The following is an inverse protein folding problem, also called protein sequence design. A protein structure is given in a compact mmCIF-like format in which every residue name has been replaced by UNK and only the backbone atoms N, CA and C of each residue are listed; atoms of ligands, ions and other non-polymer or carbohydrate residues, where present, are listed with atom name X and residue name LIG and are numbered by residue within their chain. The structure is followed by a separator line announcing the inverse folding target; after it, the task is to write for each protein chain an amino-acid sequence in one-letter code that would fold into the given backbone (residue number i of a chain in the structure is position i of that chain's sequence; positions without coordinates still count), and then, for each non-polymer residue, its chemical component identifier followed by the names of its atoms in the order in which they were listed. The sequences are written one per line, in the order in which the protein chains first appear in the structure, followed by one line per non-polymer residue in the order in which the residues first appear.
data_IF_095166538037
#
_entry.id   IF_095166538037
#
_cell.length_a   1.000
_cell.length_b   1.000
_cell.length_c   1.000
_cell.angle_alpha   90.00
_cell.angle_beta   90.00
_cell.angle_gamma   90.00
#
_symmetry.space_group_name_H-M   'P 1'
#
loop_
_entity.id
_entity.type
_entity.pdbx_description
1 polymer ?
#
# COMPACT_ATOMS: atom_id res chain seq x y z
N UNK A 1 3.96 15.48 -7.29
CA UNK A 1 3.41 14.39 -6.82
C UNK A 1 3.00 13.64 -8.15
N UNK A 2 3.03 12.11 -8.40
CA UNK A 2 2.06 11.26 -8.74
C UNK A 2 1.11 10.84 -8.85
N UNK A 3 -0.02 11.26 -9.69
CA UNK A 3 -1.21 10.29 -9.63
C UNK A 3 -1.52 9.02 -9.27
N UNK A 4 -0.53 8.82 -9.92
CA UNK A 4 0.05 7.10 -9.73
C UNK A 4 -0.84 6.44 -8.04
N UNK A 5 -0.14 7.08 -7.76
CA UNK A 5 0.06 6.78 -5.90
C UNK A 5 -1.54 6.56 -4.99
N UNK A 6 -2.35 7.59 -5.69
CA UNK A 6 -3.44 7.65 -5.02
C UNK A 6 -4.75 6.84 -5.96
N UNK A 7 -4.52 6.48 -7.10
CA UNK A 7 -5.01 5.59 -8.01
C UNK A 7 -4.75 4.08 -7.59
N UNK A 8 -3.16 3.78 -7.14
CA UNK A 8 -3.26 2.28 -6.48
C UNK A 8 -3.57 2.02 -5.45
N UNK A 9 -3.94 3.30 -4.14
CA UNK A 9 -4.21 2.68 -3.50
C UNK A 9 -5.93 2.36 -3.26
N UNK A 10 -6.73 3.24 -4.24
CA UNK A 10 -8.33 3.09 -4.44
C UNK A 10 -8.37 1.93 -5.31
N UNK A 11 -7.54 1.22 -5.93
CA UNK A 11 -7.30 -0.09 -6.82
C UNK A 11 -7.65 -1.00 -5.58
N UNK A 12 -6.29 -1.14 -4.45
CA UNK A 12 -5.87 -2.13 -3.43
C UNK A 12 -7.38 -2.08 -2.72
N UNK A 13 -8.05 -0.83 -2.17
CA UNK A 13 -8.75 -0.81 -0.97
C UNK A 13 -10.31 -1.64 -1.89
N UNK A 14 -10.62 -0.91 -3.42
CA UNK A 14 -11.67 -1.27 -3.87
C UNK A 14 -11.83 -3.15 -3.98
N UNK A 15 -10.48 -3.58 -4.93
CA UNK A 15 -10.45 -5.09 -4.62
C UNK A 15 -10.58 -5.81 -2.82
N UNK A 16 -9.65 -5.15 -2.02
CA UNK A 16 -9.81 -5.54 -0.96
C UNK A 16 -11.43 -5.60 -0.11
N UNK A 17 -11.99 -4.46 -0.10
CA UNK A 17 -13.54 -4.34 -0.07
C UNK A 17 -14.43 -5.48 -0.45
N UNK A 18 -14.00 -6.02 -2.05
CA UNK A 18 -14.84 -6.96 -2.27
C UNK A 18 -14.70 -8.29 -1.61
N UNK A 19 -13.18 -8.93 -1.81
CA UNK A 19 -12.68 -9.64 -0.86
C UNK A 19 -13.60 -9.79 0.24
N UNK A 20 -13.26 -8.59 1.53
CA UNK A 20 -13.85 -8.74 2.83
C UNK A 20 -15.93 -8.76 2.52
N UNK A 21 -16.32 -8.39 1.43
CA UNK A 21 -17.54 -8.88 1.13
C UNK A 21 -17.71 -9.79 1.11
N UNK A 22 -17.30 -10.76 0.69
CA UNK A 22 -17.13 -12.40 0.16
C UNK A 22 -17.03 -13.17 1.29
N UNK A 23 -16.08 -12.87 2.28
CA UNK A 23 -16.02 -13.47 3.37
C UNK A 23 -16.29 -13.18 4.75
N UNK A 24 -17.33 -11.82 4.47
CA UNK A 24 -17.92 -11.25 5.44
C UNK A 24 -17.25 -10.62 6.37
N UNK A 25 -15.99 -10.33 6.48
CA UNK A 25 -15.33 -9.84 7.49
C UNK A 25 -15.77 -7.63 7.57
N UNK A 26 -16.26 -7.66 8.51
CA UNK A 26 -16.34 -5.95 8.48
C UNK A 26 -15.13 -5.62 9.29
N UNK A 27 -14.67 -5.98 9.77
CA UNK A 27 -13.25 -5.29 9.86
C UNK A 27 -13.05 -4.80 8.57
N UNK A 28 -12.38 -5.74 7.42
CA UNK A 28 -11.98 -5.17 6.13
C UNK A 28 -12.49 -4.65 5.52
N UNK A 29 -14.15 -4.85 5.77
CA UNK A 29 -14.71 -3.97 4.80
C UNK A 29 -14.80 -2.45 5.23
N UNK A 30 -15.02 -2.24 6.61
CA UNK A 30 -14.99 -1.02 7.49
C UNK A 30 -13.74 -0.35 6.92
N UNK A 31 -12.52 -0.90 6.82
CA UNK A 31 -11.20 0.14 6.88
C UNK A 31 -10.94 0.41 5.57
N UNK A 32 -11.29 -0.51 4.96
CA UNK A 32 -10.94 -0.68 2.81
C UNK A 32 -12.47 0.09 2.34
N UNK A 33 -13.54 0.15 3.13
CA UNK A 33 -14.49 1.74 2.49
C UNK A 33 -13.63 2.51 2.89
N UNK A 34 -13.62 2.83 3.69
CA UNK A 34 -13.16 4.10 4.42
C UNK A 34 -11.56 4.47 3.67
N UNK A 35 -10.95 3.58 3.32
CA UNK A 35 -9.72 3.80 2.67
C UNK A 35 -10.42 4.30 1.41
N UNK A 36 -11.28 3.72 0.85
CA UNK A 36 -11.59 3.96 -0.40
C UNK A 36 -12.16 5.32 -1.32
N UNK A 37 -13.13 5.58 0.11
CA UNK A 37 -14.03 6.97 0.05
C UNK A 37 -12.97 8.17 0.29
N UNK A 38 -11.53 8.02 0.99
CA UNK A 38 -10.91 9.12 1.28
C UNK A 38 -9.67 9.01 -0.17
N UNK A 39 -9.53 8.01 -0.62
CA UNK A 39 -8.45 7.87 -1.89
C UNK A 39 -9.51 8.68 -3.19
N UNK A 40 -10.94 7.98 -2.99
CA UNK A 40 -11.72 8.99 -4.16
C UNK A 40 -11.93 10.38 -4.12
N UNK A 41 -12.13 11.12 -2.94
CA UNK A 41 -11.65 12.34 -2.73
C UNK A 41 -10.72 12.76 -3.17
N UNK A 42 -9.24 12.09 -2.94
CA UNK A 42 -7.76 12.94 -3.42
C UNK A 42 -7.98 12.59 -4.58
N UNK A 43 -8.41 11.61 -5.53
CA UNK A 43 -8.61 11.05 -6.95
C UNK A 43 -8.73 12.99 -7.61
N UNK A 44 -10.51 13.27 -6.79
CA UNK A 44 -10.75 14.13 -7.36
C UNK A 44 -10.36 15.40 -7.23
N UNK A 45 -9.82 15.83 -6.26
CA UNK A 45 -9.03 16.35 -5.76
C UNK A 45 -7.90 16.92 -7.26
N UNK A 46 -7.01 15.92 -7.29
CA UNK A 46 -5.63 15.89 -7.71
C UNK A 46 -6.21 16.27 -9.23
N UNK A 47 -7.25 15.33 -9.77
CA UNK A 47 -7.56 15.32 -11.06
C UNK A 47 -8.57 16.48 -11.24
N UNK A 48 -9.19 17.52 -10.63
CA UNK A 48 -9.11 18.39 -10.72
C UNK A 48 -7.89 19.75 -11.24
N UNK A 49 -7.20 19.90 -10.15
CA UNK A 49 -6.12 20.48 -10.05
C UNK A 49 -5.16 20.23 -11.04
N UNK A 50 -4.92 18.80 -11.58
CA UNK A 50 -3.97 18.54 -12.97
C UNK A 50 -3.67 18.77 -14.16
N UNK A 51 -3.13 19.29 -14.42
CA UNK A 51 -2.97 20.14 -16.34
C UNK A 51 -2.42 19.22 -17.10
N UNK A 52 -2.02 17.78 -16.33
CA UNK A 52 -1.78 16.37 -17.23
C UNK A 52 -2.64 15.28 -16.77
N UNK A 53 -3.85 16.14 -17.81
CA UNK A 53 -4.99 15.13 -18.04
C UNK A 53 -4.88 13.73 -18.75
N UNK A 54 -4.40 13.75 -19.99
CA UNK A 54 -4.55 12.55 -20.86
C UNK A 54 -3.42 11.46 -19.84
N UNK A 55 -2.39 11.67 -19.38
CA UNK A 55 -1.57 11.18 -18.55
C UNK A 55 -2.52 10.33 -17.36
N UNK A 56 -2.98 11.19 -16.53
CA UNK A 56 -4.27 11.19 -15.51
C UNK A 56 -5.07 10.00 -16.19
N UNK A 57 -5.69 10.19 -16.88
CA UNK A 57 -6.83 8.89 -17.80
C UNK A 57 -6.28 7.41 -18.15
N UNK A 58 -4.98 7.71 -18.14
CA UNK A 58 -4.44 6.58 -18.47
C UNK A 58 -4.51 5.65 -17.24
N UNK A 59 -4.06 6.51 -16.24
CA UNK A 59 -3.75 5.84 -14.99
C UNK A 59 -5.47 5.53 -14.50
N UNK A 60 -6.34 6.26 -14.43
CA UNK A 60 -7.90 5.86 -14.45
C UNK A 60 -8.32 4.38 -15.05
N UNK A 61 -8.21 4.65 -16.61
CA UNK A 61 -8.18 3.84 -17.07
C UNK A 61 -7.40 2.32 -16.89
N UNK A 62 -6.43 2.32 -16.19
CA UNK A 62 -5.77 1.06 -15.71
C UNK A 62 -6.18 0.57 -14.00
N UNK A 63 -6.53 1.52 -13.54
CA UNK A 63 -7.02 1.19 -12.43
C UNK A 63 -8.64 0.68 -12.48
N UNK A 64 -9.04 0.97 -13.44
CA UNK A 64 -10.75 0.79 -13.50
C UNK A 64 -10.65 -1.24 -14.26
N UNK A 65 -9.53 -1.37 -15.11
CA UNK A 65 -9.11 -2.23 -15.28
C UNK A 65 -9.02 -2.95 -14.52
N UNK A 66 -8.29 -3.10 -13.23
CA UNK A 66 -7.33 -3.88 -12.35
C UNK A 66 -8.57 -3.73 -11.32
N UNK A 67 -9.76 -2.98 -11.18
CA UNK A 67 -10.70 -3.32 -10.58
C UNK A 67 -11.72 -4.43 -10.84
N UNK A 68 -12.06 -4.09 -12.64
CA UNK A 68 -13.07 -4.79 -12.65
C UNK A 68 -12.84 -6.15 -13.18
N UNK A 69 -11.66 -6.13 -13.95
CA UNK A 69 -11.09 -7.61 -14.49
C UNK A 69 -11.41 -9.10 -13.42
N UNK A 70 -10.83 -8.76 -11.92
CA UNK A 70 -11.06 -9.88 -11.19
C UNK A 70 -12.63 -9.95 -11.04
N UNK A 71 -13.39 -8.82 -10.96
CA UNK A 71 -14.95 -8.94 -10.39
C UNK A 71 -15.23 -10.07 -11.38
N UNK A 72 -15.21 -9.10 -13.06
CA UNK A 72 -15.83 -10.33 -14.00
C UNK A 72 -15.30 -11.19 -14.30
N UNK A 73 -14.03 -12.08 -14.06
CA UNK A 73 -13.92 -13.41 -14.19
C UNK A 73 -14.10 -14.04 -12.80
N UNK A 74 -14.32 -13.81 -11.63
CA UNK A 74 -15.15 -14.41 -10.46
C UNK A 74 -16.74 -14.52 -10.43
N UNK A 75 -17.32 -13.58 -10.86
CA UNK A 75 -19.09 -13.64 -11.19
C UNK A 75 -18.92 -14.69 -12.89
N UNK A 76 -18.65 -14.62 -13.76
CA UNK A 76 -18.91 -15.17 -14.89
C UNK A 76 -17.89 -16.30 -15.26
N UNK A 77 -16.77 -16.62 -14.89
CA UNK A 77 -15.93 -17.98 -15.14
C UNK A 77 -15.37 -18.83 -13.62
N UNK A 78 -15.91 -18.11 -12.71
CA UNK A 78 -16.06 -19.16 -11.35
C UNK A 78 -17.48 -19.45 -11.03
N UNK A 79 -17.23 -20.94 -10.74
CA UNK A 79 -19.02 -21.22 -10.27
C UNK A 79 -18.50 -21.76 -8.97
N UNK A 80 -17.89 -22.36 -8.59
CA UNK A 80 -16.89 -22.68 -7.15
C UNK A 80 -16.80 -21.50 -6.29
N UNK A 81 -17.32 -21.07 -5.18
CA UNK A 81 -17.39 -19.96 -4.11
C UNK A 81 -15.80 -20.03 -3.86
N UNK A 82 -15.74 -21.18 -3.14
CA UNK A 82 -13.89 -21.20 -2.20
C UNK A 82 -12.79 -21.05 -3.81
N UNK A 83 -13.03 -21.60 -4.95
CA UNK A 83 -12.00 -20.79 -5.78
C UNK A 83 -12.25 -19.61 -6.52
N UNK A 84 -13.30 -19.29 -6.32
CA UNK A 84 -13.28 -17.56 -6.30
C UNK A 84 -12.62 -16.89 -5.08
N UNK A 85 -13.02 -17.46 -4.16
CA UNK A 85 -12.55 -16.56 -3.06
C UNK A 85 -11.04 -16.87 -3.11
N UNK A 86 -10.21 -18.07 -2.99
CA UNK A 86 -9.04 -18.28 -3.18
C UNK A 86 -8.10 -17.51 -4.64
N UNK A 87 -8.62 -16.92 -5.69
CA UNK A 87 -8.11 -16.61 -6.14
C UNK A 87 -8.36 -14.87 -6.37
N UNK A 88 -9.41 -14.48 -5.65
CA UNK A 88 -9.53 -13.18 -4.99
C UNK A 88 -8.48 -12.70 -4.30
N UNK A 89 -8.26 -13.80 -3.11
CA UNK A 89 -7.68 -13.63 -2.33
C UNK A 89 -6.12 -13.23 -3.09
N UNK A 90 -5.75 -14.38 -3.30
CA UNK A 90 -4.04 -14.82 -4.47
C UNK A 90 -4.13 -12.88 -4.92
N UNK A 91 -5.18 -12.52 -5.49
CA UNK A 91 -4.76 -11.20 -6.53
C UNK A 91 -4.81 -9.82 -5.16
N UNK A 92 -5.35 -9.81 -4.06
CA UNK A 92 -5.32 -9.09 -3.43
C UNK A 92 -3.86 -9.23 -2.76
N UNK A 93 -3.32 -10.02 -2.59
CA UNK A 93 -2.12 -10.12 -1.90
C UNK A 93 -0.84 -10.04 -2.66
N UNK A 94 -0.74 -9.82 -4.60
CA UNK A 94 -0.65 -9.76 -5.08
C UNK A 94 -0.18 -7.88 -5.28
N UNK A 95 -1.41 -7.67 -5.44
CA UNK A 95 -1.32 -6.21 -5.27
C UNK A 95 -0.54 -5.70 -4.45
N UNK A 96 -1.39 -5.73 -2.88
CA UNK A 96 -0.69 -5.30 -1.82
C UNK A 96 1.34 -5.47 -2.12
N UNK A 97 1.55 -6.81 -2.47
CA UNK A 97 2.97 -7.17 -2.44
C UNK A 97 4.13 -6.14 -3.61
N UNK A 98 3.49 -5.81 -4.51
CA UNK A 98 3.56 -4.98 -5.84
C UNK A 98 3.62 -3.47 -4.99
N UNK A 99 2.61 -3.27 -4.30
CA UNK A 99 2.75 -1.96 -3.17
C UNK A 99 3.59 -1.88 -2.79
N UNK A 100 4.66 -2.73 -2.44
CA UNK A 100 5.72 -2.40 -1.17
C UNK A 100 6.72 -2.12 -2.04
N UNK A 101 6.50 -2.08 -3.61
CA UNK A 101 7.56 -1.72 -4.44
C UNK A 101 8.69 -0.17 -3.77
N UNK A 102 7.71 0.83 -3.60
CA UNK A 102 8.01 1.86 -3.02
C UNK A 102 8.72 2.23 -2.08
N UNK A 103 8.62 1.30 -0.65
CA UNK A 103 9.60 1.25 0.36
C UNK A 103 10.40 0.53 0.13
N UNK A 104 10.62 -0.65 -1.05
CA UNK A 104 11.67 -0.88 -1.15
C UNK A 104 12.94 -0.26 -1.94
N UNK A 105 12.45 0.42 -3.18
CA UNK A 105 13.47 1.50 -3.36
C UNK A 105 13.68 2.71 -2.68
N UNK A 106 13.05 2.89 -1.95
CA UNK A 106 13.28 3.81 -0.60
C UNK A 106 14.25 3.08 0.33
N UNK A 107 14.46 1.99 0.39
CA UNK A 107 15.94 0.70 1.35
C UNK A 107 16.96 0.91 1.09
N UNK A 108 16.59 0.58 -0.68
CA UNK A 108 17.59 0.87 -1.56
C UNK A 108 18.38 2.25 -1.90
N UNK A 109 17.88 3.62 -1.73
CA UNK A 109 17.92 4.56 -1.80
C UNK A 109 18.81 5.21 -0.02
N UNK A 110 18.20 5.08 0.69
CA UNK A 110 19.01 4.74 2.38
C UNK A 110 20.45 4.14 2.12
N UNK A 111 20.52 2.62 1.71
CA UNK A 111 21.25 1.93 2.16
C UNK A 111 22.94 2.85 1.10
N UNK A 112 22.43 3.29 -0.16
CA UNK A 112 23.34 4.03 -1.09
C UNK A 112 23.69 5.38 -0.45
N UNK A 113 22.48 6.24 -0.06
CA UNK A 113 23.24 7.60 0.25
C UNK A 113 23.54 7.56 1.80
N UNK A 114 23.47 6.61 2.91
CA UNK A 114 23.77 6.46 4.08
C UNK A 114 23.15 7.51 4.67
N UNK A 115 22.20 7.92 3.75
CA UNK A 115 21.23 9.15 4.84
C UNK A 115 20.02 8.84 4.89
N UNK A 116 19.08 9.07 6.19
CA UNK A 116 17.80 8.79 6.54
C UNK A 116 16.75 10.20 6.95
N UNK A 117 17.27 11.23 6.01
CA UNK A 117 17.21 12.50 5.98
C UNK A 117 15.70 12.69 5.04
N UNK A 118 15.24 11.96 4.16
CA UNK A 118 14.54 12.04 3.88
C UNK A 118 12.94 10.57 4.36
N UNK A 119 13.35 10.29 5.24
CA UNK A 119 12.53 9.26 6.07
C UNK A 119 12.07 9.85 7.12
N UNK A 120 10.57 9.92 7.72
CA UNK A 120 9.85 9.91 8.70
C UNK A 120 9.85 9.20 9.48
N UNK A 121 10.41 9.02 11.22
CA UNK A 121 10.63 7.86 12.02
C UNK A 121 9.10 7.15 11.97
N UNK A 122 8.35 8.35 12.51
CA UNK A 122 7.26 8.41 12.89
C UNK A 122 6.12 7.48 12.16
N UNK A 123 6.55 7.90 10.80
CA UNK A 123 5.52 7.14 9.56
C UNK A 123 6.00 5.98 9.28
N UNK A 124 7.20 5.67 9.36
CA UNK A 124 7.35 3.69 9.63
C UNK A 124 7.57 3.03 10.62
N UNK A 125 7.31 3.26 12.16
CA UNK A 125 7.10 3.18 13.14
C UNK A 125 5.41 3.05 13.16
N UNK A 126 4.67 3.95 12.57
CA UNK A 126 3.50 3.61 12.48
C UNK A 126 3.11 2.36 11.23
N UNK A 127 3.35 2.71 10.14
CA UNK A 127 3.31 1.38 9.05
C UNK A 127 3.91 -0.09 10.03
N UNK A 128 4.78 0.03 10.76
CA UNK A 128 5.29 -1.32 11.19
C UNK A 128 3.84 -2.03 11.99
N UNK A 129 3.51 -1.06 13.19
CA UNK A 129 2.14 -1.34 14.08
C UNK A 129 1.50 -1.96 13.56
N UNK A 130 1.12 -1.37 12.00
CA UNK A 130 -0.64 -1.28 11.48
C UNK A 130 -0.26 -2.70 11.05
N UNK A 131 1.15 -3.18 10.34
CA UNK A 131 1.37 -4.20 9.49
C UNK A 131 1.28 -5.55 10.67
N UNK A 132 1.86 -5.22 11.79
CA UNK A 132 2.08 -5.93 12.97
C UNK A 132 0.69 -6.53 13.18
N UNK A 133 -0.21 -5.36 13.95
CA UNK A 133 -1.96 -5.96 13.78
C UNK A 133 -2.59 -6.20 12.68
N UNK A 134 -2.45 -6.01 11.85
CA UNK A 134 -2.59 -6.79 10.73
C UNK A 134 -2.36 -8.29 10.33
N UNK A 135 -1.16 -8.40 10.88
CA UNK A 135 -0.64 -10.02 11.05
C UNK A 135 -1.40 -10.99 11.85
N UNK A 136 -1.51 -9.86 13.13
CA UNK A 136 -1.90 -10.79 14.23
C UNK A 136 -3.57 -11.10 14.05
N UNK A 137 -4.18 -9.63 13.49
CA UNK A 137 -5.55 -10.11 13.17
C UNK A 137 -5.75 -11.19 12.45
N UNK A 138 -4.90 -10.97 11.43
CA UNK A 138 -5.23 -12.49 9.93
C UNK A 138 -4.47 -13.96 10.70
N UNK A 139 -3.86 -13.50 11.52
CA UNK A 139 -3.59 -15.05 12.41
C UNK A 139 -4.94 -15.64 13.69
N UNK A 140 -5.89 -14.47 14.07
CA UNK A 140 -6.69 -14.75 14.61
C UNK A 140 -8.01 -15.02 14.11
N UNK A 141 -8.01 -15.05 12.66
CA UNK A 141 -9.46 -15.33 11.85
C UNK A 141 -8.80 -16.40 11.63
N UNK A 142 -8.09 -17.03 11.23
CA UNK A 142 -7.15 -17.88 10.49
C UNK A 142 -6.86 -17.72 8.82
N UNK A 143 -6.81 -16.25 8.42
CA UNK A 143 -7.25 -15.71 6.86
C UNK A 143 -5.86 -15.54 6.70
N UNK A 144 -5.03 -16.38 5.90
CA UNK A 144 -3.88 -16.35 5.30
C UNK A 144 -3.56 -15.14 4.44
N UNK A 145 -4.81 -14.73 3.52
CA UNK A 145 -4.34 -13.75 2.55
C UNK A 145 -4.31 -12.60 3.22
N UNK A 146 -5.11 -12.12 4.29
CA UNK A 146 -4.56 -10.69 5.46
C UNK A 146 -3.39 -11.27 5.98
N UNK A 147 -3.22 -12.22 6.53
CA UNK A 147 -1.74 -12.36 7.32
C UNK A 147 -0.63 -12.19 6.55
N UNK A 148 -0.66 -12.84 5.56
CA UNK A 148 0.24 -12.62 5.03
C UNK A 148 1.39 -11.62 4.25
N UNK A 149 0.63 -10.80 3.31
CA UNK A 149 1.09 -9.65 2.43
C UNK A 149 1.88 -8.69 3.96
N UNK A 150 0.74 -8.88 4.99
CA UNK A 150 1.00 -7.33 6.28
C UNK A 150 1.89 -8.28 6.63
N UNK A 151 2.21 -9.16 7.25
CA UNK A 151 3.94 -9.55 7.52
C UNK A 151 4.65 -9.53 6.51
N UNK A 152 4.69 -9.79 5.57
CA UNK A 152 6.01 -9.04 4.39
C UNK A 152 5.89 -7.87 5.11
N UNK A 153 4.82 -6.66 4.67
CA UNK A 153 4.85 -5.15 5.09
C UNK A 153 5.67 -4.98 6.58
N UNK A 154 4.86 -5.60 7.48
CA UNK A 154 5.80 -5.63 9.18
C UNK A 154 7.38 -5.57 8.96
N UNK A 155 7.78 -6.69 8.14
CA UNK A 155 8.93 -6.84 8.01
C UNK A 155 9.86 -6.16 7.07
N UNK A 156 9.25 -5.61 6.17
CA UNK A 156 9.90 -4.35 5.45
C UNK A 156 10.12 -2.90 6.28
N UNK A 157 8.87 -2.65 6.89
CA UNK A 157 8.95 -1.65 8.16
C UNK A 157 10.21 -1.49 8.84
N UNK A 158 10.16 -2.86 9.42
CA UNK A 158 11.16 -3.37 10.43
C UNK A 158 12.61 -3.03 9.70
N UNK A 159 12.99 -3.02 8.90
CA UNK A 159 14.44 -3.07 8.13
C UNK A 159 14.38 -1.86 7.82
N UNK A 160 13.27 -0.79 7.89
CA UNK A 160 13.89 0.79 7.24
C UNK A 160 13.49 1.36 8.79
N UNK A 161 12.94 0.79 10.21
CA UNK A 161 13.53 1.38 11.10
C UNK A 161 14.67 0.42 11.70
N UNK A 162 15.12 -0.50 11.72
CA UNK A 162 16.76 -1.08 11.92
C UNK A 162 17.55 -0.02 11.21
N UNK A 163 17.75 0.56 9.82
CA UNK A 163 18.57 1.19 8.89
C UNK A 163 18.38 2.74 9.43
N UNK A 164 17.08 3.04 9.87
CA UNK A 164 17.27 4.67 10.73
C UNK A 164 18.19 4.49 12.19
N UNK A 165 18.17 3.78 12.65
CA UNK A 165 18.76 3.61 14.04
C UNK A 165 19.92 3.70 13.44
N UNK A 166 20.63 2.84 12.34
CA UNK A 166 22.35 2.78 12.16
C UNK A 166 22.34 4.04 10.90
N UNK A 167 21.82 4.61 10.43
CA UNK A 167 22.27 5.51 9.41
C UNK A 167 22.26 6.94 10.18
N UNK A 168 22.86 7.97 10.52
CA UNK A 168 23.22 8.87 10.66
C UNK A 168 22.21 9.63 9.93
N UNK A 169 20.80 10.56 10.66
CA UNK A 169 20.41 11.67 9.76
C UNK A 169 21.57 13.02 9.09
N UNK A 170 21.70 13.01 8.11
CA UNK A 170 22.90 13.63 7.56
C UNK A 170 22.39 15.09 8.07
N UNK A 171 22.65 15.91 9.12
CA UNK A 171 23.27 17.14 9.06
C UNK A 171 24.03 17.72 8.18
N UNK A 172 23.98 18.27 7.03
CA UNK A 172 24.75 18.60 6.00
C UNK A 172 24.72 20.59 6.67
N UNK A 173 24.97 20.19 7.90
CA UNK A 173 25.10 22.00 8.89
C UNK A 173 25.87 22.00 9.98
N UNK A 174 27.05 21.59 10.08
CA UNK A 174 27.85 22.36 10.85
C UNK A 174 29.53 22.39 10.51
N UNK A 175 30.02 22.84 9.53
CA UNK A 175 31.12 24.21 9.23
C UNK A 175 31.33 24.60 9.09
N UNK A 176 30.62 26.12 8.65
CA UNK A 176 31.03 26.74 7.75
C UNK A 176 30.67 28.11 9.00
N UNK A 177 30.87 28.12 9.91
CA UNK A 177 30.43 29.49 11.36
C UNK A 177 31.53 29.47 12.30
N UNK A 178 32.78 28.67 11.76
CA UNK A 178 33.98 28.85 12.69
C UNK A 178 35.24 29.01 11.77
N UNK A 179 35.52 29.37 11.18
CA UNK A 179 36.85 30.64 11.16
C UNK A 179 36.17 31.48 9.93
N UNK A 180 35.81 32.91 10.91
CA UNK A 180 37.10 34.01 11.60
C UNK A 180 37.46 34.47 10.46
#
# INVERSE_FOLDING_TARGET
MSPFTFISYFVACAVWLKYGLIVQNTVVIATNSFGSIMNFIYIIVFYTYSSKKPQFNQFLFLGAVMIVSPLVYIKHFQTDGQLALSHLGSYCVCLTIIGYGAPLVSLSDIVRSKSTESLHFVLILANFLLGLLWTLYGLLIADRYVQVPNFLGAMLALIQLSLFAIYPRSSHSRSKVIHS
#
